data_IF_701689158562
#
_entry.id   IF_701689158562
#
_cell.length_a   1.000
_cell.length_b   1.000
_cell.length_c   1.000
_cell.angle_alpha   90.00
_cell.angle_beta   90.00
_cell.angle_gamma   90.00
#
_symmetry.space_group_name_H-M   'P 1'
#
loop_
_entity.id
_entity.type
_entity.pdbx_description
1 polymer ?
#
# COMPACT_ATOMS: atom_id res chain seq x y z
N UNK A 1 8.93 -15.98 19.44
CA UNK A 1 7.83 -16.24 19.90
C UNK A 1 6.45 -16.28 18.97
N UNK A 2 5.54 -16.65 19.05
CA UNK A 2 4.01 -16.58 17.99
C UNK A 2 2.93 -17.13 18.62
N UNK A 3 1.89 -16.55 18.18
CA UNK A 3 0.84 -16.62 19.79
C UNK A 3 -0.62 -16.81 18.56
N UNK A 4 -1.37 -17.88 18.51
CA UNK A 4 -2.38 -18.24 18.03
C UNK A 4 -3.79 -17.18 18.35
N UNK A 5 -4.24 -16.61 17.32
CA UNK A 5 -5.33 -15.53 18.00
C UNK A 5 -6.31 -16.63 16.33
N UNK A 6 -7.94 -16.44 17.11
CA UNK A 6 -8.92 -16.26 16.09
C UNK A 6 -9.75 -15.22 16.22
N UNK A 7 -10.09 -14.54 14.73
CA UNK A 7 -11.30 -13.66 15.40
C UNK A 7 -11.80 -13.62 13.78
N UNK A 8 -13.20 -12.99 13.94
CA UNK A 8 -13.45 -12.67 13.00
C UNK A 8 -13.80 -11.74 12.04
N UNK A 9 -13.99 -11.84 10.82
CA UNK A 9 -13.91 -11.13 9.76
C UNK A 9 -14.57 -10.53 8.94
N UNK A 10 -14.58 -9.72 7.99
CA UNK A 10 -15.81 -9.66 6.90
C UNK A 10 -15.35 -10.20 5.55
N UNK A 11 -16.57 -10.37 5.11
CA UNK A 11 -16.39 -11.14 3.88
C UNK A 11 -15.34 -11.07 2.71
N UNK A 12 -15.32 -9.80 2.37
CA UNK A 12 -14.60 -9.27 1.59
C UNK A 12 -13.11 -9.60 1.64
N UNK A 13 -12.97 -8.79 3.25
CA UNK A 13 -11.75 -9.20 4.07
C UNK A 13 -10.90 -10.57 4.03
N UNK A 14 -11.84 -11.31 4.46
CA UNK A 14 -11.68 -13.10 4.29
C UNK A 14 -11.27 -13.60 3.14
N UNK A 15 -11.85 -13.09 2.08
CA UNK A 15 -12.06 -13.71 0.15
C UNK A 15 -10.63 -12.82 -0.30
N UNK A 16 -10.20 -12.03 0.14
CA UNK A 16 -9.17 -11.41 -0.20
C UNK A 16 -7.46 -11.90 0.76
N UNK A 17 -7.61 -12.47 2.03
CA UNK A 17 -6.99 -12.93 2.49
C UNK A 17 -6.54 -14.34 1.74
N UNK A 18 -7.50 -14.99 1.72
CA UNK A 18 -7.67 -16.55 1.20
C UNK A 18 -6.75 -16.80 0.18
N UNK A 19 -6.46 -15.56 -0.46
CA UNK A 19 -5.73 -15.59 -1.97
C UNK A 19 -4.72 -15.30 -1.34
N UNK A 20 -3.68 -15.24 -0.37
CA UNK A 20 -2.58 -14.95 0.50
C UNK A 20 -1.85 -16.33 0.61
N UNK A 21 -0.90 -16.78 0.18
CA UNK A 21 0.05 -17.48 0.11
C UNK A 21 0.61 -17.86 1.62
N UNK A 22 0.68 -17.32 2.56
CA UNK A 22 0.87 -16.89 3.74
C UNK A 22 0.02 -15.88 4.35
N UNK A 23 -1.06 -16.05 5.15
CA UNK A 23 -2.35 -15.24 5.94
C UNK A 23 -1.32 -14.64 7.02
N UNK A 24 -1.12 -15.55 7.60
CA UNK A 24 -0.27 -14.89 9.26
C UNK A 24 1.09 -13.91 8.45
N UNK A 25 1.78 -14.29 7.89
CA UNK A 25 3.15 -13.27 7.83
C UNK A 25 2.41 -11.87 6.99
N UNK A 26 1.15 -12.17 5.89
CA UNK A 26 0.60 -11.04 5.40
C UNK A 26 -0.01 -10.05 6.47
N UNK A 27 -0.99 -10.76 7.72
CA UNK A 27 -1.16 -9.91 8.35
C UNK A 27 -0.84 -9.14 9.29
N UNK A 28 0.52 -10.12 9.38
CA UNK A 28 2.09 -9.49 10.88
C UNK A 28 2.76 -8.33 9.99
N UNK A 29 2.84 -8.44 8.85
CA UNK A 29 3.34 -7.67 8.36
C UNK A 29 2.66 -6.17 8.07
N UNK A 30 1.25 -6.85 7.90
CA UNK A 30 -0.08 -4.95 7.62
C UNK A 30 -0.15 -4.49 9.26
N UNK A 31 -0.07 -4.95 10.28
CA UNK A 31 -0.04 -4.81 11.72
C UNK A 31 1.16 -3.95 11.81
N UNK A 32 1.92 -4.17 11.68
CA UNK A 32 3.18 -3.93 12.20
C UNK A 32 3.30 -2.08 11.08
N UNK A 33 3.22 -2.54 9.99
CA UNK A 33 3.11 -1.53 9.25
C UNK A 33 1.85 -0.17 9.89
N UNK A 34 0.75 -0.71 10.31
CA UNK A 34 0.31 0.79 11.06
C UNK A 34 0.55 0.60 12.32
N UNK A 35 1.31 0.01 12.92
CA UNK A 35 2.06 0.36 14.42
C UNK A 35 3.09 1.22 14.32
N UNK A 36 4.07 1.09 13.13
CA UNK A 36 5.12 2.18 12.96
C UNK A 36 4.64 3.47 12.51
N UNK A 37 3.51 3.76 11.64
CA UNK A 37 2.97 4.61 11.30
C UNK A 37 1.74 5.41 12.34
N UNK A 38 1.59 4.74 13.15
CA UNK A 38 1.07 5.15 14.84
C UNK A 38 1.79 5.73 15.25
N UNK A 39 2.71 5.14 15.76
CA UNK A 39 4.65 5.79 16.46
C UNK A 39 5.00 6.89 15.89
N UNK A 40 5.11 6.93 14.47
CA UNK A 40 5.22 8.13 13.82
C UNK A 40 4.49 9.78 14.05
N UNK A 41 3.31 9.43 13.99
CA UNK A 41 2.38 10.42 14.84
C UNK A 41 2.49 10.58 16.16
N UNK A 42 2.62 9.90 16.77
CA UNK A 42 2.92 9.90 18.17
C UNK A 42 4.02 10.76 18.42
N UNK A 43 5.27 10.33 17.80
CA UNK A 43 6.66 11.43 17.50
C UNK A 43 6.34 12.52 17.09
N UNK A 44 5.94 12.85 16.10
CA UNK A 44 5.35 13.70 15.39
C UNK A 44 4.55 15.01 16.33
N UNK A 45 3.88 14.22 16.81
CA UNK A 45 2.66 14.79 17.96
C UNK A 45 3.73 15.27 19.40
N UNK A 46 4.36 14.63 19.92
CA UNK A 46 5.52 14.66 20.62
C UNK A 46 6.05 15.81 20.30
N UNK A 47 7.00 16.22 19.02
CA UNK A 47 7.65 17.23 18.73
C UNK A 47 6.91 18.23 18.45
N UNK A 48 5.22 18.74 18.45
CA UNK A 48 4.51 19.47 18.74
C UNK A 48 3.52 19.90 17.45
N UNK A 49 3.74 19.05 16.39
CA UNK A 49 3.29 18.76 15.05
C UNK A 49 1.67 18.01 15.20
N UNK A 50 0.99 19.25 14.75
CA UNK A 50 -0.76 18.52 14.94
C UNK A 50 -0.74 18.12 13.64
N UNK A 51 -0.58 16.40 13.36
CA UNK A 51 -1.18 15.90 11.82
C UNK A 51 -2.81 15.73 12.14
N UNK A 52 -3.01 16.63 11.56
CA UNK A 52 -4.74 15.96 11.18
C UNK A 52 -4.78 15.28 9.99
N UNK A 53 -5.46 14.00 10.95
CA UNK A 53 -6.07 12.44 10.18
C UNK A 53 -6.63 13.33 8.56
N UNK A 54 -7.61 13.86 9.02
CA UNK A 54 -8.19 14.38 7.17
C UNK A 54 -7.03 14.48 6.03
N UNK A 55 -6.17 15.44 6.28
CA UNK A 55 -5.12 15.48 5.00
C UNK A 55 -4.80 14.04 5.01
N UNK A 56 -4.33 13.41 5.67
CA UNK A 56 -3.64 12.30 4.82
C UNK A 56 -4.73 11.07 3.98
N UNK A 57 -6.20 11.33 4.61
CA UNK A 57 -6.98 10.70 4.03
C UNK A 57 -7.33 11.27 2.42
N UNK A 58 -7.60 12.70 2.34
CA UNK A 58 -7.28 13.69 0.99
C UNK A 58 -5.54 13.40 0.67
N UNK A 59 -4.57 12.92 0.74
CA UNK A 59 -3.26 12.92 0.63
C UNK A 59 -3.63 11.32 -0.16
N UNK A 60 -4.05 10.38 0.25
CA UNK A 60 -4.59 8.97 -0.09
C UNK A 60 -5.14 8.93 -1.36
N UNK A 61 -6.84 9.40 -0.78
CA UNK A 61 -7.50 9.73 -2.01
C UNK A 61 -6.59 9.88 -3.67
N UNK A 62 -6.00 11.26 -3.17
CA UNK A 62 -4.85 12.28 -4.51
C UNK A 62 -4.11 10.76 -5.06
N UNK A 63 -3.41 10.51 -3.98
CA UNK A 63 -2.35 9.35 -4.50
C UNK A 63 -3.31 8.12 -5.02
N UNK A 64 -3.97 7.81 -4.59
CA UNK A 64 -4.75 6.41 -5.24
C UNK A 64 -5.19 7.28 -7.14
N UNK A 65 -5.51 8.25 -6.73
CA UNK A 65 -6.11 9.01 -8.42
C UNK A 65 -5.07 9.14 -9.03
N UNK A 66 -4.13 9.88 -8.17
CA UNK A 66 -3.28 9.44 -9.50
C UNK A 66 -2.19 8.68 -9.91
N UNK A 67 -2.27 7.30 -9.12
CA UNK A 67 -1.83 6.28 -8.89
C UNK A 67 -2.83 5.64 -10.38
N UNK A 68 -4.36 5.80 -10.00
CA UNK A 68 -5.38 5.30 -11.44
C UNK A 68 -4.51 5.92 -12.53
N UNK A 69 -4.50 7.09 -12.76
CA UNK A 69 -4.17 7.89 -14.00
C UNK A 69 -2.77 7.74 -14.53
N UNK A 70 -2.01 7.29 -13.44
CA UNK A 70 -0.66 7.01 -14.21
C UNK A 70 -0.78 5.42 -14.64
N UNK A 71 -1.25 4.50 -13.82
CA UNK A 71 -1.46 3.41 -14.48
C UNK A 71 -1.63 2.91 -15.80
N UNK A 72 -2.32 3.87 -16.35
CA UNK A 72 -2.74 3.91 -18.09
C UNK A 72 -1.47 4.30 -18.69
N UNK A 73 -1.26 5.52 -18.51
CA UNK A 73 0.42 6.35 -19.32
C UNK A 73 1.31 5.77 -19.02
N UNK A 74 1.50 5.39 -17.67
CA UNK A 74 3.33 4.37 -17.58
C UNK A 74 2.85 3.05 -17.99
N UNK A 75 2.05 2.20 -18.46
CA UNK A 75 1.71 0.98 -19.07
C UNK A 75 2.16 1.32 -20.81
N UNK A 76 1.42 2.21 -20.94
CA UNK A 76 1.72 2.61 -22.53
C UNK A 76 2.80 3.09 -22.29
N UNK A 77 3.60 3.69 -21.96
CA UNK A 77 5.16 4.45 -21.63
C UNK A 77 6.09 2.85 -21.48
N UNK A 78 5.91 1.98 -20.95
CA UNK A 78 6.75 0.96 -20.51
C UNK A 78 5.99 -0.10 -21.80
N UNK A 79 4.95 -0.68 -22.15
CA UNK A 79 4.62 -1.30 -23.50
C UNK A 79 5.55 -0.56 -25.03
N UNK A 80 5.53 0.55 -25.14
CA UNK A 80 6.55 1.44 -25.95
C UNK A 80 8.22 1.40 -25.48
N UNK A 81 8.69 1.31 -24.31
CA UNK A 81 9.77 0.88 -23.99
C UNK A 81 10.39 -0.58 -24.55
N UNK A 82 9.97 -1.52 -23.87
CA UNK A 82 9.28 -2.96 -24.24
C UNK A 82 9.89 -3.43 -25.23
N UNK A 83 8.87 -2.77 -26.37
CA UNK A 83 8.47 -2.59 -28.05
C UNK A 83 9.97 -2.17 -28.27
N UNK A 84 10.19 -1.37 -27.96
CA UNK A 84 11.65 -0.79 -28.53
C UNK A 84 12.67 -1.24 -28.72
N UNK A 85 12.92 -1.79 -27.01
CA UNK A 85 13.96 -2.69 -26.49
C UNK A 85 14.39 -3.72 -27.60
N UNK A 86 13.04 -4.35 -27.90
CA UNK A 86 13.01 -5.76 -28.86
C UNK A 86 12.79 -5.21 -30.30
N UNK A 87 12.85 -3.97 -30.40
CA UNK A 87 13.23 -3.91 -32.06
C UNK A 87 14.85 -3.50 -32.11
N UNK A 88 15.52 -3.10 -30.78
CA UNK A 88 17.03 -2.58 -30.93
C UNK A 88 16.84 -1.44 -31.58
N UNK A 89 16.07 -0.48 -30.72
CA UNK A 89 16.02 1.13 -30.87
C UNK A 89 15.44 1.43 -29.75
N UNK A 90 16.64 1.40 -28.97
CA UNK A 90 17.08 2.07 -27.76
C UNK A 90 18.39 3.13 -27.92
N UNK A 91 18.02 4.48 -27.54
CA UNK A 91 19.28 5.42 -27.51
C UNK A 91 20.68 5.38 -26.32
#
# INVERSE_FOLDING_TARGET
>A
MTKKLTVSLPDDVAARLSREANVSAYVATAIRRQMDRERTVELLGQAGYELTVGHAEAGFERLHEAQRQMSTDLRRQADELIAGARRGELP
#
